data_IF_857723079161
#
_entry.id   IF_857723079161
#
_cell.length_a   1.000
_cell.length_b   1.000
_cell.length_c   1.000
_cell.angle_alpha   90.00
_cell.angle_beta   90.00
_cell.angle_gamma   90.00
#
_symmetry.space_group_name_H-M   'P 1'
#
loop_
_entity.id
_entity.type
_entity.pdbx_description
1 polymer ?
#
# COMPACT_ATOMS: atom_id res chain seq x y z
N UNK A 1 -10.04 5.69 -22.68
CA UNK A 1 -9.16 5.00 -21.37
C UNK A 1 -8.35 5.80 -20.38
N UNK A 2 -8.42 5.40 -19.38
CA UNK A 2 -7.27 6.42 -18.35
C UNK A 2 -6.17 5.15 -17.97
N UNK A 3 -4.93 6.00 -17.34
CA UNK A 3 -4.16 5.17 -16.93
C UNK A 3 -4.37 5.47 -15.37
N UNK A 4 -3.71 4.04 -14.57
CA UNK A 4 -3.44 4.36 -13.13
C UNK A 4 -2.19 3.90 -13.25
N UNK A 5 -0.96 4.55 -12.51
CA UNK A 5 0.61 4.10 -12.56
C UNK A 5 0.93 3.87 -11.00
N UNK A 6 -0.22 4.69 -9.72
CA UNK A 6 0.67 4.39 -8.78
C UNK A 6 -0.80 4.33 -7.53
N UNK A 7 -0.43 4.51 -6.07
CA UNK A 7 -1.63 5.12 -5.36
C UNK A 7 -1.72 6.04 -5.58
N UNK A 8 -1.25 7.42 -5.66
CA UNK A 8 -1.59 8.91 -5.91
C UNK A 8 -2.35 9.38 -6.41
N UNK A 9 -2.51 7.84 -7.98
CA UNK A 9 -3.26 8.45 -9.23
C UNK A 9 -4.31 7.84 -8.72
N UNK A 10 -4.60 7.61 -7.71
CA UNK A 10 -5.96 6.54 -7.59
C UNK A 10 -7.00 7.96 -7.51
N UNK A 11 -6.96 9.00 -6.82
CA UNK A 11 -8.14 10.08 -6.41
C UNK A 11 -8.00 10.84 -7.91
N UNK A 12 -6.72 11.34 -8.55
CA UNK A 12 -6.49 11.69 -9.08
C UNK A 12 -7.75 11.82 -10.32
N UNK A 13 -7.70 10.21 -11.13
CA UNK A 13 -8.26 8.90 -11.82
C UNK A 13 -9.74 9.54 -11.66
N UNK A 14 -9.95 9.57 -10.24
CA UNK A 14 -11.15 9.29 -9.56
C UNK A 14 -12.23 10.61 -9.73
N UNK A 15 -11.44 11.63 -9.74
CA UNK A 15 -11.49 13.04 -9.77
C UNK A 15 -12.20 13.13 -11.40
N UNK A 16 -11.18 12.84 -12.69
CA UNK A 16 -10.96 13.08 -13.40
C UNK A 16 -12.52 12.51 -14.39
N UNK A 17 -12.95 10.73 -13.62
CA UNK A 17 -14.05 10.23 -13.88
C UNK A 17 -15.33 11.19 -13.83
N UNK A 18 -15.27 11.18 -12.31
CA UNK A 18 -16.65 12.36 -11.57
C UNK A 18 -17.13 13.06 -12.36
N UNK A 19 -15.72 13.82 -12.56
CA UNK A 19 -16.16 15.61 -13.39
C UNK A 19 -16.45 15.67 -14.61
N UNK A 20 -16.11 14.56 -15.54
CA UNK A 20 -16.25 14.43 -16.86
C UNK A 20 -17.73 13.75 -16.73
N UNK A 21 -18.21 12.59 -16.03
CA UNK A 21 -19.81 12.19 -16.08
C UNK A 21 -20.62 13.14 -15.67
N UNK A 22 -20.22 13.92 -14.56
CA UNK A 22 -21.05 15.10 -14.35
C UNK A 22 -21.34 16.20 -15.28
N UNK A 23 -20.33 16.50 -16.31
CA UNK A 23 -20.47 17.05 -17.31
C UNK A 23 -21.13 16.76 -18.56
N UNK A 24 -20.93 15.65 -18.93
CA UNK A 24 -21.18 14.63 -20.03
C UNK A 24 -21.96 13.57 -19.96
N UNK A 25 -22.42 13.31 -18.87
CA UNK A 25 -23.13 12.30 -18.53
C UNK A 25 -23.35 10.87 -19.45
N UNK A 26 -23.96 10.24 -19.46
CA UNK A 26 -24.39 8.36 -19.79
C UNK A 26 -22.92 8.82 -21.29
N UNK A 27 -22.96 9.81 -21.89
CA UNK A 27 -22.40 9.76 -23.58
C UNK A 27 -21.29 9.38 -23.15
N UNK A 28 -20.06 9.79 -21.97
CA UNK A 28 -18.68 9.26 -21.70
C UNK A 28 -18.36 8.26 -21.01
N UNK A 29 -17.39 7.16 -21.53
CA UNK A 29 -17.29 5.89 -21.35
C UNK A 29 -16.07 5.80 -20.53
N UNK A 30 -15.47 5.69 -19.74
CA UNK A 30 -13.99 5.54 -18.81
C UNK A 30 -13.27 3.94 -18.62
N UNK A 31 -12.86 3.42 -19.47
CA UNK A 31 -12.06 2.15 -18.74
C UNK A 31 -10.79 2.58 -18.14
N UNK A 32 -10.55 2.00 -17.04
CA UNK A 32 -9.17 2.53 -16.32
C UNK A 32 -8.48 0.87 -16.95
N UNK A 33 -7.02 1.66 -17.05
CA UNK A 33 -5.81 0.75 -16.98
C UNK A 33 -5.00 0.92 -15.80
N UNK A 34 -4.79 -0.44 -14.89
CA UNK A 34 -3.95 -0.36 -13.84
C UNK A 34 -2.44 -0.82 -15.05
N UNK A 35 -1.76 0.39 -14.38
CA UNK A 35 -0.03 -0.19 -14.99
C UNK A 35 1.03 -0.24 -13.94
N UNK A 36 0.79 -0.84 -12.75
CA UNK A 36 1.42 -1.17 -11.62
C UNK A 36 0.37 -1.26 -10.59
N UNK A 37 0.39 -3.16 -9.98
CA UNK A 37 -0.19 -3.35 -8.58
C UNK A 37 -0.41 -2.40 -7.56
N UNK A 38 -1.89 -1.21 -7.79
CA UNK A 38 -1.61 -0.32 -6.71
C UNK A 38 -3.08 -0.09 -6.61
N UNK A 39 -4.32 -0.58 -7.40
CA UNK A 39 -5.77 -0.73 -7.82
C UNK A 39 -5.95 -1.75 -6.08
N UNK A 40 -6.56 -1.15 -5.10
CA UNK A 40 -7.45 -2.15 -4.08
C UNK A 40 -8.30 -2.51 -3.89
N UNK A 41 -9.23 -3.15 -3.38
CA UNK A 41 -11.39 -3.31 -3.43
C UNK A 41 -11.62 -2.02 -3.07
N UNK A 42 -10.95 -1.03 -2.42
CA UNK A 42 -11.68 0.20 -1.48
C UNK A 42 -11.62 1.16 -2.92
N UNK A 43 -10.64 1.10 -3.67
CA UNK A 43 -9.76 1.87 -4.42
C UNK A 43 -11.00 1.44 -6.02
N UNK A 44 -11.31 0.35 -5.95
CA UNK A 44 -11.77 -0.57 -7.16
C UNK A 44 -13.38 0.69 -7.20
N UNK A 45 -13.96 0.25 -5.88
CA UNK A 45 -14.92 0.38 -5.39
C UNK A 45 -15.10 1.78 -5.99
N UNK A 46 -14.59 2.86 -5.29
CA UNK A 46 -14.25 4.29 -5.42
C UNK A 46 -14.59 4.65 -6.65
N UNK A 47 -13.85 3.94 -7.82
CA UNK A 47 -13.77 4.54 -9.23
C UNK A 47 -14.64 4.08 -9.63
N UNK A 48 -14.93 2.63 -9.67
CA UNK A 48 -16.57 2.11 -10.30
C UNK A 48 -17.84 3.32 -9.64
N UNK A 49 -17.50 4.01 -8.31
CA UNK A 49 -19.06 4.55 -8.00
C UNK A 49 -18.65 5.91 -8.91
N UNK A 50 -17.21 6.51 -9.22
CA UNK A 50 -16.98 7.63 -9.86
C UNK A 50 -17.76 7.38 -11.26
N UNK A 51 -18.03 5.96 -11.54
CA UNK A 51 -18.68 6.23 -12.98
C UNK A 51 -17.39 5.47 -13.92
N UNK A 52 -16.28 4.83 -13.31
CA UNK A 52 -15.63 3.66 -14.19
C UNK A 52 -16.62 2.80 -15.28
N UNK A 53 -16.46 2.30 -16.05
CA UNK A 53 -17.19 1.06 -16.39
C UNK A 53 -16.66 -0.12 -16.12
N UNK A 54 -15.23 -0.05 -16.45
CA UNK A 54 -14.58 -1.43 -16.01
C UNK A 54 -13.24 -0.95 -15.50
N UNK A 55 -12.56 -1.57 -15.23
CA UNK A 55 -11.14 -1.76 -14.46
C UNK A 55 -10.13 -3.02 -14.61
N UNK A 56 -9.00 -2.39 -15.75
CA UNK A 56 -8.24 -3.64 -16.28
C UNK A 56 -7.00 -3.77 -15.11
N UNK A 57 -6.86 -5.10 -14.75
CA UNK A 57 -5.26 -5.14 -13.60
C UNK A 57 -4.34 -4.88 -14.82
N UNK A 58 -3.12 -4.85 -13.82
CA UNK A 58 -1.98 -4.39 -14.45
C UNK A 58 -1.09 -5.72 -15.19
N UNK A 59 -1.62 -6.81 -14.66
CA UNK A 59 -0.93 -8.51 -15.46
C UNK A 59 -2.11 -8.61 -16.47
N UNK A 60 -3.30 -7.99 -16.94
CA UNK A 60 -3.62 -8.63 -17.97
C UNK A 60 -3.32 -7.44 -19.98
N UNK A 61 -3.46 -8.52 -20.21
CA UNK A 61 -3.04 -7.99 -22.12
C UNK A 61 -4.16 -6.76 -22.24
N UNK A 62 -3.14 -5.90 -23.23
CA UNK A 62 -3.81 -5.21 -24.30
C UNK A 62 -5.21 -5.42 -25.06
N UNK A 63 -5.27 -6.85 -25.58
CA UNK A 63 -6.68 -7.27 -26.17
C UNK A 63 -7.72 -7.49 -25.08
N UNK A 64 -7.19 -7.92 -23.57
CA UNK A 64 -8.21 -8.06 -23.28
C UNK A 64 -8.73 -6.18 -22.47
N UNK A 65 -7.86 -5.08 -22.79
CA UNK A 65 -8.33 -3.82 -22.75
C UNK A 65 -9.06 -3.45 -23.66
N UNK A 66 -8.75 -3.83 -24.71
CA UNK A 66 -9.62 -3.35 -26.09
C UNK A 66 -10.73 -3.59 -26.19
N UNK A 67 -10.98 -5.20 -25.32
CA UNK A 67 -12.41 -5.92 -25.86
C UNK A 67 -13.22 -4.94 -24.04
N UNK A 68 -12.46 -4.67 -23.31
CA UNK A 68 -13.50 -4.19 -22.76
C UNK A 68 -13.80 -2.35 -22.85
N UNK A 69 -12.85 -2.00 -23.65
CA UNK A 69 -13.21 -0.47 -24.26
C UNK A 69 -14.72 -0.86 -25.36
N UNK A 70 -14.15 -1.83 -26.29
CA UNK A 70 -15.62 -2.11 -26.92
C UNK A 70 -17.34 -2.14 -25.85
N UNK A 71 -16.54 -3.46 -25.01
CA UNK A 71 -18.22 -3.70 -24.08
C UNK A 71 -18.19 -1.97 -23.70
N UNK A 72 -17.56 -1.10 -22.98
CA UNK A 72 -17.88 0.29 -22.09
C UNK A 72 -18.77 1.00 -23.20
N UNK A 73 -18.20 1.19 -24.51
CA UNK A 73 -19.05 1.39 -25.72
C UNK A 73 -20.31 1.28 -25.81
N UNK A 74 -20.95 0.33 -25.69
CA UNK A 74 -22.56 -0.98 -26.08
C UNK A 74 -23.08 -0.89 -24.93
N UNK A 75 -23.20 -0.17 -23.50
CA UNK A 75 -23.35 -0.57 -22.26
C UNK A 75 -23.45 1.08 -21.98
N UNK A 76 -24.36 1.40 -20.97
CA UNK A 76 -25.07 2.72 -20.36
C UNK A 76 -24.74 2.41 -19.47
N UNK A 77 -24.00 2.86 -18.87
CA UNK A 77 -24.24 3.10 -16.78
C UNK A 77 -25.19 4.15 -16.59
N UNK A 78 -26.00 3.82 -15.84
CA UNK A 78 -26.60 5.06 -15.24
C UNK A 78 -26.06 6.33 -14.37
N UNK A 79 -26.62 7.28 -14.25
CA UNK A 79 -25.85 8.91 -13.70
C UNK A 79 -26.47 9.09 -12.23
N UNK A 80 -26.10 7.92 -11.40
CA UNK A 80 -26.13 8.57 -9.71
C UNK A 80 -24.90 8.54 -9.47
N UNK A 81 -24.15 10.05 -9.78
CA UNK A 81 -22.89 10.27 -9.32
C UNK A 81 -22.89 10.88 -7.76
N UNK A 82 -21.77 10.65 -6.45
CA UNK A 82 -22.09 11.23 -5.72
C UNK A 82 -21.60 12.45 -5.56
N UNK A 83 -21.72 13.26 -4.73
CA UNK A 83 -20.60 14.75 -4.64
C UNK A 83 -19.22 14.09 -4.55
N UNK A 84 -18.18 15.01 -5.18
CA UNK A 84 -16.63 14.49 -4.62
C UNK A 84 -16.25 14.63 -3.35
N UNK A 85 -16.82 15.53 -2.26
CA UNK A 85 -16.50 14.94 -1.08
C UNK A 85 -17.04 13.91 -0.63
N UNK A 86 -18.82 13.68 -1.05
CA UNK A 86 -18.99 12.55 -0.50
C UNK A 86 -18.30 11.14 -1.07
N UNK A 87 -17.87 10.84 -2.37
CA UNK A 87 -17.02 10.43 -2.96
C UNK A 87 -16.01 9.73 -1.87
N UNK A 88 -14.86 10.73 -1.39
CA UNK A 88 -13.70 10.60 -1.13
C UNK A 88 -13.53 9.88 0.46
N UNK A 89 -14.74 10.81 1.21
CA UNK A 89 -15.50 10.63 2.58
C UNK A 89 -15.82 8.88 2.29
N UNK A 90 -16.44 8.52 1.69
CA UNK A 90 -16.77 7.02 1.35
C UNK A 90 -15.80 6.07 1.34
N UNK A 91 -14.67 5.99 0.91
CA UNK A 91 -13.68 5.87 0.39
C UNK A 91 -12.27 5.70 0.84
N UNK A 92 -12.20 6.89 1.93
CA UNK A 92 -10.72 7.26 2.90
C UNK A 92 -10.88 5.93 3.64
N UNK A 93 -8.93 5.53 3.44
CA UNK A 93 -8.29 5.50 4.58
C UNK A 93 -8.49 5.55 6.26
N UNK A 94 -9.34 4.75 6.90
CA UNK A 94 -9.03 5.69 8.28
C UNK A 94 -8.05 5.66 9.19
N UNK A 95 -7.01 5.47 8.22
CA UNK A 95 -5.42 5.83 8.36
C UNK A 95 -4.70 6.37 7.45
N UNK A 96 -4.07 7.18 7.88
CA UNK A 96 -3.38 8.65 6.87
C UNK A 96 -1.74 8.24 6.71
N UNK A 97 -1.33 7.33 8.02
CA UNK A 97 -0.17 7.58 8.11
C UNK A 97 0.19 6.58 7.02
N UNK A 98 1.87 6.19 7.01
CA UNK A 98 2.23 5.02 6.04
C UNK A 98 3.59 4.94 6.56
N UNK A 99 4.25 3.61 6.17
CA UNK A 99 5.24 2.74 6.68
C UNK A 99 5.99 2.24 8.25
N UNK A 100 6.89 2.52 8.60
CA UNK A 100 6.74 2.12 10.32
C UNK A 100 6.63 3.19 11.07
N UNK A 101 5.97 3.06 12.11
CA UNK A 101 5.55 3.76 13.29
C UNK A 101 6.01 3.08 14.56
N UNK A 102 6.20 3.62 15.57
CA UNK A 102 6.64 3.28 16.83
C UNK A 102 5.24 2.20 17.27
N UNK A 103 5.72 1.43 18.30
CA UNK A 103 4.66 0.01 18.67
C UNK A 103 3.23 1.02 19.23
N UNK A 104 3.74 2.17 20.15
CA UNK A 104 2.45 2.62 21.00
C UNK A 104 1.35 3.87 19.92
N UNK A 105 2.18 4.39 18.56
CA UNK A 105 1.46 5.12 17.57
C UNK A 105 0.83 4.05 16.83
N UNK A 106 1.25 3.27 16.50
CA UNK A 106 0.74 1.41 15.57
C UNK A 106 -0.72 1.24 16.36
N UNK A 107 -0.42 0.47 17.90
CA UNK A 107 -1.53 0.51 18.42
C UNK A 107 -2.93 1.07 18.63
N UNK A 108 -2.58 2.71 18.65
CA UNK A 108 -3.38 3.72 19.00
C UNK A 108 -3.90 3.36 17.34
N UNK A 109 -3.36 4.01 16.66
CA UNK A 109 -3.85 4.28 15.07
C UNK A 109 -5.03 2.80 14.74
N UNK A 110 -3.93 1.46 14.92
CA UNK A 110 -4.70 0.33 14.53
C UNK A 110 -6.27 0.22 15.16
N UNK A 111 -6.35 0.74 16.79
CA UNK A 111 -7.71 0.65 17.75
C UNK A 111 -8.58 1.86 16.82
N UNK A 112 -8.23 2.73 16.50
CA UNK A 112 -8.98 3.87 16.17
C UNK A 112 -8.99 3.35 14.77
N UNK A 113 -8.79 2.89 13.69
CA UNK A 113 -8.98 2.06 12.64
C UNK A 113 -10.10 0.93 12.91
N UNK A 114 -10.30 0.30 13.46
CA UNK A 114 -11.08 -0.65 13.39
C UNK A 114 -12.22 -0.23 14.26
N UNK A 115 -12.39 0.88 14.82
CA UNK A 115 -13.33 1.89 15.61
C UNK A 115 -14.34 2.19 14.53
N UNK A 116 -13.72 3.12 13.50
CA UNK A 116 -13.81 3.63 12.68
C UNK A 116 -14.59 2.41 11.43
N UNK A 117 -13.79 1.81 11.21
CA UNK A 117 -14.52 0.32 9.94
C UNK A 117 -15.77 -0.35 10.66
N UNK A 118 -15.61 -0.52 11.94
CA UNK A 118 -17.09 -0.96 12.62
C UNK A 118 -18.02 -0.32 12.00
N UNK A 119 -18.69 0.72 11.58
CA UNK A 119 -19.31 1.43 10.72
C UNK A 119 -19.15 1.78 9.68
N UNK A 120 -18.50 1.26 8.89
CA UNK A 120 -17.97 0.93 7.62
C UNK A 120 -18.30 -0.53 6.89
N UNK A 121 -18.41 -0.68 5.74
CA UNK A 121 -18.12 -2.36 5.31
C UNK A 121 -16.32 -2.53 4.75
N UNK A 122 -15.57 -1.79 5.20
CA UNK A 122 -14.14 -1.88 5.04
C UNK A 122 -13.32 -2.87 5.42
N UNK A 123 -13.02 -3.52 5.16
CA UNK A 123 -12.28 -4.96 5.46
C UNK A 123 -10.91 -4.38 5.71
N UNK A 124 -10.24 -4.95 6.71
CA UNK A 124 -8.80 -4.82 7.17
C UNK A 124 -7.80 -6.39 7.94
N UNK A 125 -6.63 -5.81 7.93
CA UNK A 125 -6.11 -7.12 8.36
C UNK A 125 -4.79 -6.76 8.97
N UNK A 126 -4.75 -7.61 9.94
CA UNK A 126 -3.51 -7.39 11.18
C UNK A 126 -2.39 -7.92 10.39
N UNK A 127 -1.27 -8.22 10.15
CA UNK A 127 -0.25 -9.75 9.83
C UNK A 127 0.58 -9.42 10.84
N UNK A 128 0.92 -10.65 11.65
CA UNK A 128 2.34 -10.93 12.60
C UNK A 128 3.45 -11.47 11.75
N UNK A 129 4.64 -11.14 11.45
CA UNK A 129 5.82 -11.70 11.09
C UNK A 129 6.75 -12.07 12.04
N UNK A 130 7.45 -13.59 11.90
CA UNK A 130 8.33 -13.38 13.00
C UNK A 130 10.00 -13.81 11.85
N UNK A 131 10.75 -13.02 11.94
CA UNK A 131 11.84 -13.27 10.27
C UNK A 131 12.38 -14.48 11.11
N UNK A 132 13.55 -15.14 10.25
CA UNK A 132 14.56 -16.37 10.34
C UNK A 132 15.46 -15.84 11.20
N UNK A 133 16.44 -16.61 12.11
CA UNK A 133 16.66 -16.15 12.82
C UNK A 133 18.52 -15.80 12.47
N UNK A 134 18.72 -16.16 11.05
CA UNK A 134 19.89 -15.68 10.24
C UNK A 134 19.37 -14.61 9.56
N UNK A 135 17.90 -13.54 9.74
CA UNK A 135 17.92 -12.58 9.54
C UNK A 135 17.58 -11.57 10.33
N UNK A 136 18.81 -10.45 10.12
CA UNK A 136 18.50 -9.42 11.43
C UNK A 136 16.91 -8.43 11.04
N UNK A 137 15.94 -8.21 11.95
CA UNK A 137 14.94 -7.27 12.00
C UNK A 137 14.79 -6.04 11.26
N UNK A 138 16.16 -5.38 11.44
CA UNK A 138 16.66 -3.93 10.63
C UNK A 138 17.03 -4.67 8.79
N UNK A 139 17.11 -5.66 8.63
CA UNK A 139 17.57 -6.36 7.13
C UNK A 139 16.20 -6.71 7.11
N UNK A 140 15.10 -7.04 7.41
CA UNK A 140 13.97 -7.48 6.94
C UNK A 140 13.02 -5.98 6.76
N UNK A 141 13.06 -5.26 7.35
CA UNK A 141 12.52 -4.09 7.59
C UNK A 141 13.25 -3.33 6.25
N UNK A 142 14.23 -2.95 6.15
CA UNK A 142 15.33 -2.74 5.12
C UNK A 142 14.30 -3.02 3.66
N UNK A 143 13.85 -4.57 3.58
CA UNK A 143 13.58 -4.99 2.57
C UNK A 143 11.60 -4.72 2.32
N UNK A 144 11.44 -3.78 3.29
CA UNK A 144 10.25 -3.74 3.33
C UNK A 144 9.82 -2.06 2.13
N UNK A 145 8.62 -1.94 1.54
CA UNK A 145 8.64 -0.59 0.41
C UNK A 145 7.18 -0.12 0.92
N UNK A 146 6.61 0.19 2.07
CA UNK A 146 5.57 0.37 2.33
C UNK A 146 5.30 1.56 2.01
N UNK A 147 4.72 1.95 0.55
CA UNK A 147 4.26 3.16 -0.11
C UNK A 147 3.09 3.80 0.34
N UNK A 148 2.14 2.71 0.17
CA UNK A 148 0.64 2.65 0.40
C UNK A 148 0.22 3.85 1.80
N UNK A 149 -0.78 4.98 1.51
CA UNK A 149 -1.27 5.53 2.89
C UNK A 149 -2.58 4.66 3.30
N UNK A 150 -2.03 3.95 5.01
CA UNK A 150 -3.12 3.71 5.39
C UNK A 150 -2.39 2.17 5.63
N UNK A 151 -1.34 1.91 5.28
CA UNK A 151 -0.61 0.53 5.60
C UNK A 151 0.69 1.78 6.53
N UNK A 152 0.18 0.70 7.46
CA UNK A 152 1.18 1.16 8.77
C UNK A 152 1.53 -0.31 9.42
N UNK A 153 3.40 -0.22 9.90
CA UNK A 153 3.97 -1.42 10.36
C UNK A 153 5.16 -0.90 11.87
N UNK A 154 4.94 -1.65 12.72
CA UNK A 154 5.70 -2.09 13.71
C UNK A 154 6.72 -3.16 13.73
N UNK A 155 7.74 -2.47 14.97
CA UNK A 155 8.72 -3.58 15.35
C UNK A 155 8.30 -3.80 16.76
N UNK A 156 8.13 -5.21 17.61
CA UNK A 156 7.84 -5.49 18.35
C UNK A 156 8.35 -6.34 19.05
N UNK A 157 9.45 -7.26 19.62
CA UNK A 157 9.40 -8.32 20.37
C UNK A 157 10.02 -9.51 19.65
N UNK A 158 11.11 -8.70 18.94
CA UNK A 158 11.89 -8.66 17.62
C UNK A 158 10.79 -10.08 16.34
N UNK A 159 9.30 -9.39 16.13
CA UNK A 159 8.57 -9.90 15.16
C UNK A 159 8.20 -8.38 14.30
N UNK A 160 7.99 -8.35 13.33
CA UNK A 160 7.22 -6.81 12.45
C UNK A 160 5.42 -7.17 12.26
N UNK A 161 5.03 -6.30 13.22
CA UNK A 161 3.43 -5.93 12.41
C UNK A 161 3.40 -5.13 11.42
N UNK A 162 1.83 -6.15 10.92
CA UNK A 162 1.68 -4.56 9.71
C UNK A 162 0.17 -4.77 9.96
N UNK A 163 -0.49 -3.41 9.71
CA UNK A 163 -1.91 -3.46 9.50
C UNK A 163 -2.34 -2.51 8.37
N UNK A 164 -3.47 -3.43 7.98
CA UNK A 164 -3.65 -3.08 6.21
C UNK A 164 -4.86 -2.60 6.48
N UNK A 165 -5.61 -1.14 6.55
CA UNK A 165 -6.49 -0.51 6.91
C UNK A 165 -7.59 -0.38 5.52
N UNK A 166 -7.27 -1.27 4.52
CA UNK A 166 -8.31 -1.12 3.49
C UNK A 166 -7.84 -2.40 2.69
N UNK A 167 -8.02 -3.74 3.33
CA UNK A 167 -7.11 -5.06 2.60
C UNK A 167 -8.05 -6.05 2.92
N UNK A 168 -8.74 -7.25 1.88
CA UNK A 168 -9.02 -7.95 2.33
C UNK A 168 -8.38 -9.44 3.01
N UNK A 169 -9.19 -10.67 3.12
CA UNK A 169 -7.87 -11.10 3.78
C UNK A 169 -7.51 -12.25 2.96
N UNK A 170 -8.35 -12.49 1.61
CA UNK A 170 -7.66 -13.19 0.60
C UNK A 170 -6.40 -12.08 -0.55
N UNK A 171 -6.48 -10.97 -0.17
CA UNK A 171 -5.53 -10.21 -0.96
C UNK A 171 -4.22 -9.94 -0.06
N UNK A 172 -4.01 -10.50 1.69
CA UNK A 172 -3.05 -10.34 2.55
C UNK A 172 -1.73 -10.80 1.58
N UNK A 173 -2.13 -11.94 1.05
CA UNK A 173 -0.38 -12.65 0.56
C UNK A 173 0.17 -11.68 -0.81
N UNK A 174 -0.79 -11.34 -1.51
CA UNK A 174 -0.46 -10.47 -2.83
C UNK A 174 0.36 -8.98 -2.22
N UNK A 175 -0.69 -8.80 -0.69
CA UNK A 175 -0.41 -7.69 -0.34
C UNK A 175 1.13 -7.91 0.42
N UNK A 176 1.32 -8.84 0.57
CA UNK A 176 3.05 -8.91 1.66
C UNK A 176 3.89 -8.92 0.16
N UNK A 177 3.85 -9.60 -0.42
CA UNK A 177 4.43 -9.58 -2.08
C UNK A 177 4.84 -8.25 -2.70
N UNK A 178 3.66 -7.24 -2.70
CA UNK A 178 4.13 -5.36 -2.84
C UNK A 178 5.17 -5.25 -1.45
N UNK A 179 4.31 -5.35 -0.44
CA UNK A 179 4.82 -4.53 0.59
C UNK A 179 7.06 -4.86 0.52
N UNK A 180 7.42 -6.21 0.58
CA UNK A 180 8.57 -6.46 0.43
C UNK A 180 9.35 -6.63 -0.93
N UNK A 181 10.18 -6.29 -1.01
CA UNK A 181 10.94 -6.33 -2.13
C UNK A 181 11.67 -7.89 -2.24
N UNK A 182 11.53 -8.56 -1.24
CA UNK A 182 12.21 -10.01 -1.69
C UNK A 182 10.91 -10.97 -1.26
N UNK A 183 10.82 -12.04 -1.54
CA UNK A 183 9.41 -12.81 -1.23
C UNK A 183 9.58 -13.40 0.28
N UNK A 184 8.29 -12.76 0.60
CA UNK A 184 7.91 -13.00 2.62
C UNK A 184 8.35 -14.26 2.45
N UNK A 185 8.48 -15.37 2.38
CA UNK A 185 8.74 -17.00 2.66
C UNK A 185 10.35 -17.17 2.96
N UNK A 186 11.15 -16.00 2.30
CA UNK A 186 12.88 -15.79 2.42
C UNK A 186 13.02 -15.20 3.54
N UNK A 187 12.18 -14.34 4.06
CA UNK A 187 12.43 -13.13 4.97
C UNK A 187 11.76 -13.98 6.55
N UNK A 188 10.14 -14.97 6.29
CA UNK A 188 9.86 -15.00 7.38
C UNK A 188 9.87 -16.59 7.50
N UNK A 189 9.88 -16.78 8.79
CA UNK A 189 9.84 -18.35 9.19
C UNK A 189 8.61 -18.75 9.72
N UNK A 190 7.33 -17.32 10.36
CA UNK A 190 6.44 -17.20 10.72
C UNK A 190 5.16 -16.31 10.57
N UNK A 191 4.02 -16.44 10.10
CA UNK A 191 3.10 -15.32 9.49
C UNK A 191 1.52 -15.64 9.98
N UNK A 192 1.35 -14.56 10.92
CA UNK A 192 -0.45 -15.26 11.29
C UNK A 192 -1.21 -13.88 11.06
N UNK A 193 -2.25 -14.09 10.88
CA UNK A 193 -3.13 -13.31 10.18
C UNK A 193 -3.96 -13.18 11.03
N UNK A 194 -4.79 -11.63 11.22
CA UNK A 194 -5.81 -11.47 11.97
C UNK A 194 -7.17 -10.53 11.00
N UNK A 195 -8.14 -10.86 11.00
CA UNK A 195 -9.15 -10.13 10.39
C UNK A 195 -10.29 -9.54 11.09
N UNK A 196 -10.40 -10.60 12.07
CA UNK A 196 -11.48 -9.71 13.33
C UNK A 196 -11.19 -8.96 14.86
N UNK A 197 -12.10 -8.01 14.38
CA UNK A 197 -11.84 -7.13 15.65
C UNK A 197 -11.45 -7.46 17.01
N UNK A 198 -11.91 -8.52 17.55
CA UNK A 198 -11.76 -8.94 18.92
C UNK A 198 -10.52 -9.98 18.62
N UNK A 199 -10.06 -10.49 18.19
CA UNK A 199 -8.60 -10.92 17.99
C UNK A 199 -7.19 -9.78 17.89
N UNK A 200 -7.45 -8.93 16.90
CA UNK A 200 -6.99 -7.89 16.76
C UNK A 200 -6.70 -7.59 18.55
N UNK A 201 -8.13 -6.61 18.70
CA UNK A 201 -7.36 -5.95 20.07
C UNK A 201 -7.12 -6.75 21.36
N UNK A 202 -7.38 -8.13 21.34
CA UNK A 202 -6.90 -9.27 22.37
C UNK A 202 -5.55 -9.21 21.83
N UNK A 203 -4.88 -9.52 20.51
CA UNK A 203 -4.01 -9.54 20.41
C UNK A 203 -2.57 -8.34 20.93
N UNK A 204 -3.53 -6.98 20.38
CA UNK A 204 -2.61 -5.61 20.82
C UNK A 204 -2.24 -5.78 22.10
N UNK A 205 -3.17 -6.05 23.18
CA UNK A 205 -3.73 -5.76 24.15
C UNK A 205 -2.38 -6.82 25.46
N UNK A 206 -2.01 -8.48 24.55
CA UNK A 206 -1.07 -9.14 25.20
C UNK A 206 0.66 -9.24 24.34
N UNK A 207 0.49 -7.89 23.89
CA UNK A 207 2.32 -8.02 23.36
C UNK A 207 2.42 -6.66 24.36
N UNK A 208 3.66 -7.25 25.32
CA UNK A 208 3.50 -6.21 26.27
C UNK A 208 4.83 -5.11 26.11
N UNK A 209 4.97 -3.90 25.53
CA UNK A 209 5.67 -3.19 25.31
C UNK A 209 7.23 -3.12 26.20
N UNK A 210 8.07 -3.87 25.11
CA UNK A 210 9.36 -3.36 25.27
C UNK A 210 9.99 -2.33 24.49
N UNK A 211 10.17 -1.14 24.94
CA UNK A 211 10.08 0.00 23.53
C UNK A 211 11.67 -0.04 23.59
N UNK A 212 12.21 -0.96 22.60
CA UNK A 212 13.27 -0.91 22.02
C UNK A 212 13.33 1.20 21.21
N UNK A 213 14.33 1.58 22.56
CA UNK A 213 14.91 2.59 21.75
C UNK A 213 15.48 3.15 20.35
N UNK A 214 14.60 2.95 19.80
CA UNK A 214 15.20 3.70 18.04
C UNK A 214 16.78 4.77 18.33
N UNK A 215 17.79 3.88 18.14
CA UNK A 215 19.18 4.19 17.94
C UNK A 215 18.70 5.61 17.09
N UNK A 216 18.81 6.79 17.83
CA UNK A 216 19.03 8.33 16.48
C UNK A 216 20.25 7.61 15.39
N UNK A 217 19.43 7.77 14.61
CA UNK A 217 20.30 8.00 13.09
C UNK A 217 21.12 9.54 13.41
N UNK A 218 22.64 8.42 13.19
CA UNK A 218 23.90 9.58 14.01
C UNK A 218 23.76 10.49 12.49
N UNK A 219 23.39 12.01 13.00
CA UNK A 219 23.64 13.27 11.98
C UNK A 219 25.05 13.74 11.92
N UNK A 220 25.55 13.80 11.21
CA UNK A 220 26.63 14.73 10.73
C UNK A 220 28.14 14.10 11.46
N UNK A 221 28.86 13.59 10.52
CA UNK A 221 30.25 13.95 10.42
C UNK A 221 30.85 14.07 9.41
N UNK A 222 31.36 14.84 8.56
CA UNK A 222 32.65 15.57 7.90
C UNK A 222 33.53 14.39 7.51
N UNK A 223 34.10 14.44 5.93
CA UNK A 223 34.85 14.42 4.94
C UNK A 223 36.33 13.90 5.60
N UNK A 224 36.24 12.05 5.84
CA UNK A 224 37.77 11.99 6.53
C UNK A 224 37.88 10.60 5.06
N UNK A 225 39.25 11.35 4.76
CA UNK A 225 39.63 10.40 2.88
C UNK A 225 40.15 9.32 3.70
N UNK A 226 39.50 8.45 3.36
CA UNK A 226 39.23 7.08 3.33
C UNK A 226 40.16 6.69 2.69
N UNK A 227 41.49 6.13 2.35
CA UNK A 227 42.89 5.95 1.26
C UNK A 227 42.30 4.39 1.12
N UNK A 228 41.98 3.55 -0.32
CA UNK A 228 41.22 2.30 -0.25
C UNK A 228 42.66 1.51 0.05
N UNK A 229 42.89 0.16 0.69
CA UNK A 229 43.98 -0.35 0.98
C UNK A 229 43.67 -1.67 -0.18
N UNK A 230 44.23 -1.16 -1.57
CA UNK A 230 44.39 -1.98 -2.62
C UNK A 230 45.22 -1.67 -2.70
N UNK A 231 46.37 -3.00 -2.82
CA UNK A 231 47.50 -3.06 -3.76
C UNK A 231 47.50 -3.13 -5.45
N UNK A 232 46.81 -3.17 -5.59
CA UNK A 232 46.86 -3.18 -6.97
C UNK A 232 45.67 -2.59 -7.63
N UNK A 233 45.68 -1.12 -7.71
CA UNK A 233 44.90 -0.04 -8.60
C UNK A 233 45.45 1.45 -8.27
N UNK A 234 46.51 1.15 -10.03
CA UNK A 234 46.67 2.24 -10.41
C UNK A 234 45.59 3.58 -10.66
N UNK A 235 45.61 4.53 -10.46
CA UNK A 235 44.72 5.68 -10.99
C UNK A 235 45.02 6.08 -12.32
N UNK A 236 43.56 5.80 -13.08
CA UNK A 236 43.69 6.42 -14.55
C UNK A 236 43.51 7.91 -14.47
N UNK A 237 44.55 8.78 -14.96
CA UNK A 237 44.55 9.97 -15.17
C UNK A 237 43.74 10.50 -16.78
N UNK A 238 42.45 11.21 -16.48
CA UNK A 238 41.61 11.94 -17.57
C UNK A 238 42.01 12.71 -18.07
N UNK A 239 43.04 13.78 -18.09
CA UNK A 239 43.68 14.43 -18.76
C UNK A 239 44.17 14.35 -19.94
N UNK A 240 44.36 13.57 -20.73
CA UNK A 240 45.00 13.19 -21.68
C UNK A 240 43.40 12.57 -22.88
N UNK A 241 42.14 13.37 -23.16
CA UNK A 241 41.87 13.48 -24.42
C UNK A 241 40.88 14.30 -24.80
#
# INVERSE_FOLDING_TARGET
MLPCGGFDDIKRVAKTILHNKKRFGESVHFVVKELTPCIRYNDFHMLITAGAQSIVDHTKSDAVLYDQIRLASMTKMEANYLSETSLFRQFESPVDESGFVSYDAFKSLTLNAIEVCRNTQIEYALVELTPFSSVPLTEAMSYSQMKRRGDIACQIDGRILIFFSSLRRYEIHQALLNVFAVAPSELFVEQSQYTDADEIITRLSSIQAIDYPEQPSATETESNNATPASRFASRADWDQL
#
